data_IF_558285432568
#
_entry.id   IF_558285432568
#
_cell.length_a   1.000
_cell.length_b   1.000
_cell.length_c   1.000
_cell.angle_alpha   90.00
_cell.angle_beta   90.00
_cell.angle_gamma   90.00
#
_symmetry.space_group_name_H-M   'P 1'
#
loop_
_entity.id
_entity.type
_entity.pdbx_description
1 polymer ?
#
# COMPACT_ATOMS: atom_id res chain seq x y z
N UNK A 1 -20.49 7.25 23.81
CA UNK A 1 -20.65 8.53 23.02
C UNK A 1 -21.29 9.41 23.70
N UNK A 2 -22.39 9.53 24.28
CA UNK A 2 -22.75 10.68 24.83
C UNK A 2 -22.29 11.08 25.42
N UNK A 3 -21.13 10.79 26.34
CA UNK A 3 -20.16 11.12 27.58
C UNK A 3 -19.39 12.25 26.70
N UNK A 4 -19.16 11.81 25.55
CA UNK A 4 -17.72 11.99 24.90
C UNK A 4 -18.52 13.62 24.49
N UNK A 5 -19.26 13.28 23.48
CA UNK A 5 -19.95 14.76 22.93
C UNK A 5 -20.43 15.87 23.92
N UNK A 6 -20.56 15.59 25.11
CA UNK A 6 -20.82 16.81 26.51
C UNK A 6 -19.48 17.05 26.88
N UNK A 7 -18.45 16.38 26.46
CA UNK A 7 -17.05 16.33 26.81
C UNK A 7 -15.58 17.22 25.96
N UNK A 8 -16.17 17.60 24.62
CA UNK A 8 -16.24 17.33 23.63
C UNK A 8 -15.26 16.79 23.24
N UNK A 9 -14.65 15.51 23.26
CA UNK A 9 -13.94 14.41 23.16
C UNK A 9 -13.95 14.07 21.90
N UNK A 10 -13.15 13.62 20.84
CA UNK A 10 -13.13 12.88 19.15
C UNK A 10 -12.60 11.35 19.76
N UNK A 11 -13.47 10.80 19.35
CA UNK A 11 -13.31 9.51 19.50
C UNK A 11 -12.85 8.83 17.73
N UNK A 12 -11.46 8.47 17.41
CA UNK A 12 -10.47 8.40 16.30
C UNK A 12 -10.55 6.44 16.56
N UNK A 13 -10.52 5.67 15.72
CA UNK A 13 -10.56 4.41 15.68
C UNK A 13 -10.20 4.22 13.98
N UNK A 14 -9.07 3.16 13.94
CA UNK A 14 -7.94 3.24 12.92
C UNK A 14 -8.29 1.78 13.05
N UNK A 15 -8.57 0.93 12.03
CA UNK A 15 -8.67 -0.40 11.74
C UNK A 15 -7.42 -0.99 10.75
N UNK A 16 -7.55 -1.93 9.48
CA UNK A 16 -6.73 -2.32 8.27
C UNK A 16 -6.00 -1.32 7.87
N UNK A 17 -6.05 -0.19 8.12
CA UNK A 17 -5.41 1.11 7.18
C UNK A 17 -3.87 1.10 7.82
N UNK A 18 -4.17 1.23 9.63
CA UNK A 18 -2.96 1.02 9.95
C UNK A 18 -2.22 0.05 9.88
N UNK A 19 -2.50 -1.76 9.65
CA UNK A 19 -1.80 -2.46 9.69
C UNK A 19 -1.38 -2.41 8.13
N UNK A 20 -1.94 -1.72 7.14
CA UNK A 20 -1.71 -1.20 5.53
C UNK A 20 -0.33 -0.84 5.39
N UNK A 21 -0.05 0.45 5.86
CA UNK A 21 0.82 1.57 6.06
C UNK A 21 2.38 1.09 6.04
N UNK A 22 3.25 2.07 5.94
CA UNK A 22 4.76 2.10 6.36
C UNK A 22 4.50 2.25 7.20
N UNK A 23 5.40 1.82 8.40
CA UNK A 23 5.48 2.87 9.37
C UNK A 23 4.65 2.55 10.57
N UNK A 24 3.47 1.83 9.79
CA UNK A 24 1.75 1.12 11.00
C UNK A 24 2.58 0.04 11.82
N UNK A 25 1.43 -1.00 12.38
CA UNK A 25 1.61 -1.61 12.81
C UNK A 25 2.41 -2.57 12.92
N UNK A 26 2.73 -3.43 11.96
CA UNK A 26 3.51 -4.38 11.02
C UNK A 26 5.37 -3.97 11.42
N UNK A 27 5.15 -2.87 10.66
CA UNK A 27 6.80 -2.20 10.63
C UNK A 27 7.18 -1.70 11.80
N UNK A 28 6.69 -1.32 13.09
CA UNK A 28 6.48 -0.96 14.52
C UNK A 28 7.26 -2.43 15.18
N UNK A 29 6.51 -3.36 14.60
CA UNK A 29 6.75 -4.89 15.53
C UNK A 29 8.19 -5.22 14.79
N UNK A 30 8.28 -5.15 14.00
CA UNK A 30 9.57 -5.36 12.77
C UNK A 30 10.35 -4.78 13.33
N UNK A 31 10.63 -3.21 13.63
CA UNK A 31 11.85 -2.15 14.41
C UNK A 31 11.86 -2.87 15.21
N UNK A 32 11.03 -3.23 16.65
CA UNK A 32 10.97 -3.94 18.13
C UNK A 32 11.86 -5.26 17.56
N UNK A 33 11.95 -5.64 17.15
CA UNK A 33 13.03 -6.79 17.02
C UNK A 33 14.02 -6.62 16.45
N UNK A 34 14.36 -5.54 15.90
CA UNK A 34 15.24 -5.53 15.30
C UNK A 34 15.42 -5.82 13.90
N UNK A 35 15.02 -5.94 13.18
CA UNK A 35 15.21 -6.82 11.83
C UNK A 35 15.22 -5.78 10.68
N UNK A 36 16.22 -6.22 9.66
CA UNK A 36 16.56 -5.23 8.61
C UNK A 36 15.49 -5.66 7.44
N UNK A 37 16.03 -4.64 6.73
CA UNK A 37 15.55 -4.74 5.32
C UNK A 37 14.10 -5.27 5.08
N UNK A 38 13.55 -4.66 5.81
CA UNK A 38 11.34 -4.57 6.63
C UNK A 38 11.40 -3.79 5.18
N UNK A 39 10.31 -4.75 4.52
CA UNK A 39 9.24 -4.61 3.01
C UNK A 39 7.94 -5.47 3.75
N UNK A 40 6.96 -4.60 2.94
CA UNK A 40 5.87 -5.86 3.17
C UNK A 40 5.67 -7.08 2.80
N UNK A 41 4.72 -7.71 3.63
CA UNK A 41 4.80 -9.64 3.36
C UNK A 41 3.85 -9.59 1.99
N UNK A 42 2.74 -9.07 2.03
CA UNK A 42 1.68 -9.36 1.03
C UNK A 42 1.54 -7.72 0.60
N UNK A 43 1.54 -7.36 -0.99
CA UNK A 43 1.98 -6.03 -1.59
C UNK A 43 0.83 -6.02 -2.20
N UNK A 44 -0.51 -5.12 -1.79
CA UNK A 44 -1.92 -4.32 -2.29
C UNK A 44 -1.62 -5.09 -3.79
N UNK A 45 -2.75 -5.69 -4.24
CA UNK A 45 -2.71 -6.11 -5.69
C UNK A 45 -4.08 -5.12 -6.35
N UNK A 46 -3.95 -4.88 -7.61
CA UNK A 46 -4.77 -3.94 -8.09
C UNK A 46 -5.18 -1.98 -7.67
N UNK A 47 -3.44 -1.99 -7.16
CA UNK A 47 -4.11 -0.58 -6.32
C UNK A 47 -3.45 0.83 -6.96
N UNK A 48 -2.79 0.01 -8.52
CA UNK A 48 -2.49 1.28 -9.23
C UNK A 48 -3.14 1.08 -10.86
N UNK A 49 -3.35 2.31 -11.23
CA UNK A 49 -4.06 2.60 -12.58
C UNK A 49 -2.81 3.64 -13.05
N UNK A 50 -3.16 3.48 -14.18
CA UNK A 50 -2.45 4.13 -15.53
C UNK A 50 -3.74 5.15 -16.19
N UNK A 51 -3.27 6.18 -16.09
CA UNK A 51 -3.80 7.48 -16.18
C UNK A 51 -3.53 7.84 -17.64
N UNK A 52 -4.08 8.03 -18.51
CA UNK A 52 -4.02 8.65 -19.71
C UNK A 52 -4.65 9.75 -20.51
N UNK A 53 -4.47 10.91 -20.52
CA UNK A 53 -4.94 11.98 -21.32
C UNK A 53 -3.94 12.55 -23.02
N UNK A 54 -4.85 12.96 -23.70
CA UNK A 54 -4.38 13.74 -24.77
C UNK A 54 -4.39 15.41 -25.04
N UNK A 55 -3.42 15.37 -25.31
CA UNK A 55 -3.12 17.16 -24.51
C UNK A 55 -2.41 18.21 -25.73
N UNK A 56 -2.94 19.23 -26.35
CA UNK A 56 -2.33 19.99 -27.10
C UNK A 56 -0.65 20.31 -27.18
N UNK A 57 0.14 20.22 -27.66
CA UNK A 57 1.50 20.59 -27.46
C UNK A 57 1.73 21.91 -26.60
N UNK A 58 1.32 22.33 -27.12
CA UNK A 58 1.28 24.10 -26.24
C UNK A 58 0.88 24.15 -24.62
N UNK A 59 0.00 23.08 -24.64
CA UNK A 59 -0.69 22.93 -23.17
C UNK A 59 0.61 21.77 -22.13
N UNK A 60 1.10 20.98 -23.04
CA UNK A 60 1.32 20.09 -21.92
C UNK A 60 2.15 19.95 -21.06
N UNK A 61 3.02 20.57 -20.36
CA UNK A 61 3.64 20.92 -19.44
C UNK A 61 2.47 21.54 -18.06
N UNK A 62 1.82 22.09 -18.45
CA UNK A 62 0.73 22.81 -17.86
C UNK A 62 -0.17 21.77 -17.20
N UNK A 63 -0.60 20.72 -18.20
CA UNK A 63 -0.92 19.44 -17.47
C UNK A 63 -0.30 18.61 -17.35
N UNK A 64 0.81 18.16 -17.52
CA UNK A 64 2.24 17.62 -16.66
C UNK A 64 2.13 17.84 -15.36
N UNK A 65 2.39 18.83 -14.72
CA UNK A 65 2.86 19.56 -13.97
C UNK A 65 1.28 19.57 -13.11
N UNK A 66 0.15 19.74 -13.47
CA UNK A 66 -0.41 19.80 -12.55
C UNK A 66 -1.18 18.23 -12.03
N UNK A 67 -0.84 17.11 -13.03
CA UNK A 67 -1.29 15.43 -12.31
C UNK A 67 -0.01 14.98 -11.42
N UNK A 68 1.38 16.16 -11.85
CA UNK A 68 2.59 15.49 -10.68
C UNK A 68 1.86 16.01 -9.48
N UNK A 69 1.65 17.35 -9.22
CA UNK A 69 0.61 18.31 -8.06
C UNK A 69 0.10 17.34 -7.56
N UNK A 70 -1.02 16.52 -8.24
CA UNK A 70 -1.94 16.21 -7.80
C UNK A 70 -1.64 14.34 -7.08
N UNK A 71 -0.29 13.72 -7.37
CA UNK A 71 0.41 13.10 -7.26
C UNK A 71 0.20 11.74 -8.28
N UNK A 72 -0.06 11.97 -9.30
CA UNK A 72 0.28 10.68 -10.61
C UNK A 72 2.23 11.06 -10.85
N UNK A 73 2.61 9.65 -10.92
CA UNK A 73 3.53 9.66 -11.19
C UNK A 73 4.91 9.56 -10.60
N UNK A 74 4.27 9.13 -9.54
CA UNK A 74 4.88 8.98 -8.08
C UNK A 74 5.51 7.70 -7.74
N UNK A 75 5.01 6.92 -8.54
CA UNK A 75 5.69 5.37 -8.35
C UNK A 75 6.83 5.32 -9.54
N UNK A 76 7.92 5.24 -9.39
CA UNK A 76 9.19 5.10 -10.10
C UNK A 76 9.24 6.78 -10.51
N UNK A 77 10.34 6.93 -11.65
CA UNK A 77 10.58 8.37 -11.88
C UNK A 77 10.50 8.56 -13.17
N UNK A 78 9.76 8.14 -13.65
CA UNK A 78 9.06 7.99 -15.14
C UNK A 78 7.95 8.65 -15.70
N UNK A 79 7.64 9.31 -16.57
CA UNK A 79 5.97 9.77 -17.36
C UNK A 79 6.30 9.19 -18.48
N UNK A 80 5.66 9.01 -19.06
CA UNK A 80 5.91 8.71 -20.82
C UNK A 80 4.92 9.73 -21.94
N UNK A 81 5.58 10.09 -23.07
CA UNK A 81 4.70 11.05 -23.69
C UNK A 81 4.51 10.34 -25.31
N UNK A 82 3.78 10.21 -25.87
CA UNK A 82 4.00 10.28 -27.44
C UNK A 82 3.43 10.94 -28.10
N UNK A 83 4.04 11.32 -29.60
CA UNK A 83 3.41 12.01 -30.33
C UNK A 83 1.90 11.17 -30.98
N UNK A 84 1.07 12.66 -31.53
CA UNK A 84 -0.47 11.56 -32.21
C UNK A 84 -1.16 12.65 -32.99
N UNK A 85 -2.44 12.02 -34.17
CA UNK A 85 -3.34 12.89 -33.82
C UNK A 85 -4.46 12.62 -33.21
N UNK A 86 -5.51 13.63 -32.31
CA UNK A 86 -6.55 13.30 -31.75
C UNK A 86 -8.00 13.67 -33.00
N UNK A 87 -9.15 13.09 -33.03
CA UNK A 87 -9.89 13.69 -33.76
C UNK A 87 -11.01 13.70 -32.95
N UNK A 88 -11.55 15.03 -32.92
CA UNK A 88 -13.03 15.27 -32.57
C UNK A 88 -13.75 15.50 -33.26
N UNK A 89 -15.54 15.96 -32.75
CA UNK A 89 -16.55 16.72 -33.60
C UNK A 89 -17.45 16.85 -32.16
N UNK A 90 -17.34 18.50 -32.48
CA UNK A 90 -17.65 19.16 -31.15
C UNK A 90 -19.42 19.46 -31.52
N UNK A 91 -19.85 19.15 -30.72
CA UNK A 91 -21.69 19.30 -30.45
C UNK A 91 -21.91 20.44 -30.48
N UNK A 92 -23.47 21.12 -30.66
CA UNK A 92 -24.26 21.53 -30.90
C UNK A 92 -24.26 22.15 -29.10
N UNK A 93 -23.87 23.35 -28.33
CA UNK A 93 -23.91 23.95 -27.08
C UNK A 93 -22.49 23.49 -26.50
N UNK A 94 -21.16 22.82 -27.04
CA UNK A 94 -20.26 22.62 -26.84
C UNK A 94 -19.50 24.30 -27.65
N UNK A 95 -18.69 24.73 -26.10
CA UNK A 95 -17.28 25.65 -26.70
C UNK A 95 -15.90 25.14 -27.06
N UNK A 96 -15.77 24.90 -28.06
CA UNK A 96 -14.15 23.90 -28.57
C UNK A 96 -13.32 24.65 -28.19
N UNK A 97 -12.06 23.97 -27.66
CA UNK A 97 -10.93 25.13 -27.60
C UNK A 97 -10.31 24.90 -29.19
N UNK A 98 -10.43 23.73 -29.99
CA UNK A 98 -9.82 23.98 -31.38
C UNK A 98 -11.44 23.60 -31.99
N UNK A 99 -11.09 23.69 -33.49
CA UNK A 99 -12.31 23.14 -34.38
C UNK A 99 -13.43 23.81 -34.47
N UNK A 100 -14.06 23.60 -35.47
CA UNK A 100 -15.79 24.52 -35.45
C UNK A 100 -17.05 23.03 -35.04
N UNK A 101 -18.13 23.52 -34.22
CA UNK A 101 -19.16 22.70 -33.83
C UNK A 101 -19.73 22.35 -35.28
N UNK A 102 -19.67 20.92 -35.17
CA UNK A 102 -20.54 19.68 -36.43
C UNK A 102 -19.58 19.17 -37.28
N UNK A 103 -18.45 19.98 -37.55
CA UNK A 103 -17.16 19.44 -38.38
C UNK A 103 -16.09 18.36 -37.55
N UNK A 104 -15.80 17.64 -38.39
CA UNK A 104 -14.67 16.72 -37.84
C UNK A 104 -13.31 17.91 -37.81
N UNK A 105 -12.63 17.93 -36.60
CA UNK A 105 -11.39 18.35 -36.73
C UNK A 105 -10.42 17.09 -36.19
N UNK A 106 -8.79 17.55 -36.80
CA UNK A 106 -7.67 16.47 -36.30
C UNK A 106 -7.21 17.73 -35.45
N UNK A 107 -6.41 17.62 -34.48
CA UNK A 107 -5.65 18.10 -33.25
C UNK A 107 -4.00 17.50 -33.29
N UNK A 108 -2.70 18.05 -33.87
CA UNK A 108 -1.40 17.36 -33.26
C UNK A 108 -1.65 17.57 -31.84
N UNK A 109 -2.01 15.99 -31.04
CA UNK A 109 -1.59 16.20 -29.21
C UNK A 109 -0.52 14.93 -29.23
N UNK A 110 -0.18 15.32 -27.87
CA UNK A 110 0.56 14.51 -27.15
C UNK A 110 -0.37 13.54 -26.23
N UNK A 111 -0.10 12.34 -26.26
CA UNK A 111 -0.55 11.38 -25.26
C UNK A 111 0.15 11.31 -23.98
N UNK A 112 -0.18 11.57 -23.28
CA UNK A 112 0.25 11.71 -21.01
C UNK A 112 -0.43 10.22 -20.93
N UNK A 113 0.93 10.16 -20.66
CA UNK A 113 0.60 8.52 -19.15
C UNK A 113 1.65 8.80 -18.20
N UNK A 114 0.50 8.05 -16.93
CA UNK A 114 1.04 8.62 -15.55
C UNK A 114 0.60 7.44 -14.71
N UNK A 115 1.67 6.70 -14.42
CA UNK A 115 0.77 5.73 -12.89
C UNK A 115 0.28 6.78 -11.56
N UNK A 116 -0.53 6.53 -11.03
CA UNK A 116 -1.50 6.70 -10.40
C UNK A 116 -1.87 5.78 -9.26
N UNK A 117 -1.48 6.12 -7.84
CA UNK A 117 -2.67 5.46 -7.12
C UNK A 117 -3.95 5.63 -6.51
N UNK A 118 -4.45 4.57 -6.41
CA UNK A 118 -5.69 4.22 -6.19
C UNK A 118 -6.61 5.30 -5.33
N UNK A 119 -5.72 5.99 -4.57
CA UNK A 119 -6.45 7.04 -3.62
C UNK A 119 -6.49 8.40 -4.04
N UNK A 120 -5.26 8.50 -4.84
CA UNK A 120 -5.02 9.83 -5.43
C UNK A 120 -5.64 10.44 -7.13
N UNK A 121 -6.20 8.65 -7.54
CA UNK A 121 -6.60 8.88 -8.85
C UNK A 121 -8.20 10.10 -9.18
N UNK A 122 -8.98 9.76 -7.91
CA UNK A 122 -9.47 11.11 -8.24
C UNK A 122 -9.28 12.83 -8.20
N UNK A 123 -8.31 12.86 -7.46
CA UNK A 123 -7.60 14.39 -7.62
C UNK A 123 -6.95 14.72 -8.78
N UNK A 124 -6.36 13.80 -9.39
CA UNK A 124 -5.61 13.72 -10.69
C UNK A 124 -6.63 13.94 -11.75
N UNK A 125 -7.47 13.35 -11.85
CA UNK A 125 -8.81 13.96 -12.50
C UNK A 125 -9.25 15.01 -12.78
N UNK A 126 -9.64 15.61 -11.50
CA UNK A 126 -9.55 16.64 -11.41
C UNK A 126 -8.93 17.85 -11.52
N UNK A 127 -7.24 17.48 -11.45
CA UNK A 127 -6.46 18.23 -12.08
C UNK A 127 -6.33 18.25 -12.79
N UNK A 128 -6.57 17.50 -14.13
CA UNK A 128 -6.43 17.69 -15.69
C UNK A 128 -7.57 18.03 -15.75
N UNK A 129 -8.85 17.84 -15.47
CA UNK A 129 -9.85 18.97 -15.81
C UNK A 129 -9.76 20.14 -15.64
N UNK A 130 -9.12 20.77 -14.41
CA UNK A 130 -8.83 21.98 -14.44
C UNK A 130 -7.53 22.91 -15.23
N UNK A 131 -6.62 21.79 -15.40
CA UNK A 131 -5.66 22.14 -16.25
C UNK A 131 -5.54 22.21 -17.93
N UNK A 132 -6.28 21.51 -17.62
CA UNK A 132 -6.63 20.90 -19.45
C UNK A 132 -7.11 22.04 -20.59
N UNK A 133 -6.73 22.46 -21.96
CA UNK A 133 -7.44 23.54 -22.39
C UNK A 133 -8.96 23.20 -23.12
N UNK A 134 -9.06 21.49 -23.29
CA UNK A 134 -10.69 21.43 -23.66
C UNK A 134 -11.37 21.40 -22.38
N UNK A 135 -12.28 21.45 -22.88
CA UNK A 135 -14.28 21.81 -21.91
C UNK A 135 -13.88 20.35 -21.42
N UNK A 136 -14.21 19.11 -22.41
CA UNK A 136 -14.37 17.44 -21.90
C UNK A 136 -12.99 16.90 -22.38
N UNK A 137 -12.04 17.01 -21.95
CA UNK A 137 -10.57 15.73 -22.15
C UNK A 137 -10.84 14.73 -22.17
N UNK A 138 -10.30 13.73 -23.21
CA UNK A 138 -10.21 12.33 -22.79
C UNK A 138 -9.61 11.98 -21.90
N UNK A 139 -9.87 10.92 -21.01
CA UNK A 139 -9.14 10.67 -20.20
C UNK A 139 -9.39 9.06 -20.34
N UNK A 140 -8.58 8.19 -19.61
CA UNK A 140 -8.51 6.78 -19.97
C UNK A 140 -7.82 6.23 -18.43
N UNK A 141 -8.51 5.65 -17.95
CA UNK A 141 -8.12 5.01 -16.33
C UNK A 141 -8.47 3.55 -16.99
N UNK A 142 -6.62 2.68 -16.55
CA UNK A 142 -6.50 1.39 -17.16
C UNK A 142 -5.86 1.19 -15.70
N UNK A 143 -6.63 -0.39 -15.09
CA UNK A 143 -6.06 -1.03 -13.98
C UNK A 143 -4.99 -1.73 -14.43
N UNK A 144 -3.71 -1.77 -13.57
CA UNK A 144 -2.72 -2.08 -13.70
C UNK A 144 -2.80 -3.40 -12.43
N UNK A 145 -2.08 -4.21 -13.28
CA UNK A 145 -2.20 -6.00 -12.27
C UNK A 145 -0.38 -5.94 -11.44
N UNK A 146 0.47 -4.59 -11.49
CA UNK A 146 1.26 -4.32 -11.05
C UNK A 146 0.96 -4.37 -9.36
N UNK A 147 1.93 -4.92 -8.24
CA UNK A 147 1.77 -4.78 -7.01
C UNK A 147 2.18 -3.33 -6.55
N UNK A 148 1.46 -2.92 -5.30
CA UNK A 148 2.04 -1.90 -4.71
C UNK A 148 2.85 -1.92 -3.66
N UNK A 149 4.15 -2.19 -3.33
CA UNK A 149 5.14 -2.21 -2.50
C UNK A 149 4.93 -1.54 -1.47
N UNK A 150 4.81 -0.52 -1.38
CA UNK A 150 4.41 0.39 -0.06
C UNK A 150 3.23 0.43 0.39
N UNK A 151 1.96 -0.75 0.17
CA UNK A 151 1.13 -0.60 0.71
C UNK A 151 1.04 -2.09 0.94
N UNK A 152 0.10 -2.86 2.12
CA UNK A 152 -0.07 -4.05 1.79
C UNK A 152 0.11 -4.22 3.22
N UNK A 153 -0.14 -5.92 3.71
CA UNK A 153 -0.38 -6.49 5.39
C UNK A 153 1.08 -7.03 5.63
N UNK A 154 1.17 -7.25 6.92
CA UNK A 154 2.26 -7.99 7.57
C UNK A 154 3.86 -7.36 6.81
N UNK A 155 4.19 -7.58 7.34
CA UNK A 155 6.09 -6.95 6.85
C UNK A 155 7.21 -8.77 7.08
N UNK A 156 7.96 -8.78 6.17
CA UNK A 156 9.26 -8.95 6.29
C UNK A 156 10.35 -8.50 6.56
N UNK A 157 11.49 -9.18 7.47
CA UNK A 157 12.80 -8.69 7.12
C UNK A 157 13.93 -9.45 8.08
N UNK A 158 14.98 -9.11 7.83
CA UNK A 158 16.05 -10.26 8.18
C UNK A 158 16.81 -9.62 9.63
N UNK A 159 16.98 -10.85 10.18
CA UNK A 159 17.93 -11.12 11.45
C UNK A 159 19.47 -10.64 11.60
N UNK A 160 20.07 -9.61 11.69
CA UNK A 160 21.17 -9.55 12.05
C UNK A 160 22.70 -10.62 11.84
N UNK A 161 22.29 -11.40 12.81
CA UNK A 161 22.42 -12.79 13.17
C UNK A 161 21.45 -13.40 13.26
N UNK A 162 21.76 -14.39 12.74
CA UNK A 162 20.82 -16.23 12.61
C UNK A 162 20.69 -16.38 13.68
N UNK A 163 19.26 -16.98 14.65
CA UNK A 163 19.31 -17.72 15.92
C UNK A 163 18.53 -19.22 15.67
N UNK A 164 18.50 -20.03 16.99
CA UNK A 164 17.87 -21.00 16.61
C UNK A 164 16.21 -20.30 16.27
N UNK A 165 15.29 -21.31 16.00
CA UNK A 165 13.90 -21.26 16.28
C UNK A 165 13.25 -20.61 17.85
N UNK A 166 13.75 -21.85 18.78
CA UNK A 166 13.74 -21.63 20.24
C UNK A 166 13.73 -20.37 20.97
N UNK A 167 15.38 -20.08 20.38
CA UNK A 167 15.91 -18.87 20.92
C UNK A 167 15.23 -17.56 20.37
N UNK A 168 14.53 -17.76 19.11
CA UNK A 168 13.60 -16.90 18.43
C UNK A 168 12.32 -16.71 18.63
N UNK A 169 11.55 -17.77 19.74
CA UNK A 169 10.57 -17.44 20.37
C UNK A 169 10.79 -17.06 21.82
N UNK A 170 12.08 -17.12 22.01
CA UNK A 170 12.67 -16.77 23.75
C UNK A 170 12.62 -15.03 23.45
N UNK A 171 13.02 -14.75 22.31
CA UNK A 171 13.76 -13.26 21.66
C UNK A 171 12.20 -12.60 21.57
N UNK A 172 11.36 -13.07 20.72
CA UNK A 172 10.03 -12.18 20.62
C UNK A 172 9.31 -11.71 22.16
N UNK A 173 9.38 -13.24 22.82
CA UNK A 173 8.31 -12.78 24.21
C UNK A 173 9.47 -11.45 25.26
N UNK A 174 11.01 -11.15 24.79
CA UNK A 174 11.45 -10.31 25.55
C UNK A 174 11.38 -9.01 24.75
N UNK A 175 11.27 -9.09 23.15
CA UNK A 175 11.12 -7.83 22.76
C UNK A 175 9.70 -7.46 22.89
N UNK A 176 8.63 -8.29 23.05
CA UNK A 176 7.69 -7.85 22.71
C UNK A 176 6.53 -7.73 24.29
N UNK A 177 7.33 -8.25 25.16
CA UNK A 177 6.43 -8.51 26.51
C UNK A 177 5.68 -9.31 26.47
N UNK A 178 5.49 -10.38 25.63
CA UNK A 178 4.39 -11.25 25.60
C UNK A 178 4.66 -12.65 26.27
N UNK A 179 3.69 -12.92 26.98
CA UNK A 179 3.91 -14.04 28.18
C UNK A 179 4.08 -15.25 27.50
N UNK A 180 2.80 -15.44 26.83
CA UNK A 180 2.45 -17.06 26.12
C UNK A 180 2.80 -16.81 24.46
N UNK A 181 3.50 -18.04 23.80
CA UNK A 181 2.96 -17.89 22.30
C UNK A 181 2.54 -19.17 22.19
N UNK A 182 1.81 -19.67 21.54
CA UNK A 182 1.26 -20.52 20.70
C UNK A 182 1.89 -20.89 19.62
N UNK A 183 2.67 -22.00 19.51
CA UNK A 183 3.39 -22.16 18.23
C UNK A 183 3.40 -24.12 17.85
N UNK A 184 4.21 -23.58 16.17
CA UNK A 184 4.49 -25.38 15.62
C UNK A 184 5.12 -25.75 16.40
N UNK A 185 5.61 -26.92 16.27
CA UNK A 185 7.14 -28.04 16.61
C UNK A 185 8.19 -27.06 16.12
N UNK A 186 9.17 -26.88 16.72
CA UNK A 186 10.35 -26.41 16.22
C UNK A 186 11.29 -27.79 16.03
N UNK A 187 12.41 -27.10 15.45
CA UNK A 187 13.21 -28.31 14.64
C UNK A 187 14.68 -27.63 14.78
N UNK A 188 14.87 -27.27 15.78
CA UNK A 188 15.78 -26.14 15.88
C UNK A 188 16.81 -25.49 14.88
N UNK A 189 16.16 -25.35 13.78
CA UNK A 189 16.75 -24.79 12.85
C UNK A 189 17.25 -23.09 12.97
N UNK A 190 17.88 -22.40 12.23
CA UNK A 190 18.80 -21.27 12.01
C UNK A 190 17.69 -20.51 11.32
N UNK A 191 17.06 -19.24 12.43
CA UNK A 191 16.18 -18.46 11.78
C UNK A 191 16.85 -16.95 11.14
N UNK A 192 17.18 -16.03 10.03
CA UNK A 192 17.51 -15.60 9.51
C UNK A 192 16.80 -14.74 8.96
N UNK A 193 15.69 -14.99 8.35
CA UNK A 193 14.54 -14.03 8.21
C UNK A 193 13.30 -14.26 8.88
N UNK A 194 12.40 -13.06 9.45
CA UNK A 194 11.12 -13.42 10.39
C UNK A 194 9.94 -12.75 9.44
N UNK A 195 8.42 -13.16 9.18
CA UNK A 195 7.72 -12.57 9.06
C UNK A 195 6.66 -12.39 9.90
N UNK A 196 5.76 -11.31 9.84
CA UNK A 196 4.83 -10.83 10.71
C UNK A 196 3.78 -10.39 9.75
N UNK A 197 2.34 -11.08 11.00
CA UNK A 197 1.44 -9.77 10.46
C UNK A 197 0.55 -9.78 11.81
N UNK A 198 0.50 -8.62 12.20
CA UNK A 198 -0.26 -7.86 13.80
C UNK A 198 -1.67 -8.51 13.71
N UNK A 199 -2.37 -9.07 14.69
CA UNK A 199 -3.56 -9.82 14.40
C UNK A 199 -4.11 -10.42 13.92
N UNK A 200 -4.99 -10.82 12.86
CA UNK A 200 -5.43 -12.35 12.20
C UNK A 200 -4.54 -12.22 11.02
N UNK A 201 -3.77 -12.86 11.04
CA UNK A 201 -3.16 -13.36 9.68
C UNK A 201 -2.72 -14.37 9.35
N UNK A 202 -3.88 -15.60 9.48
CA UNK A 202 -3.27 -16.80 9.50
C UNK A 202 -3.06 -17.35 7.47
N UNK A 203 -4.30 -16.01 7.04
CA UNK A 203 -4.28 -16.20 5.17
C UNK A 203 -3.05 -15.63 4.77
N UNK A 204 -2.11 -15.10 5.83
CA UNK A 204 -0.38 -14.37 4.91
C UNK A 204 1.02 -15.77 4.84
N UNK A 205 0.39 -16.69 5.82
CA UNK A 205 0.98 -18.27 5.66
C UNK A 205 2.42 -18.42 4.64
N UNK A 206 1.14 -18.65 3.39
CA UNK A 206 1.73 -19.20 2.27
C UNK A 206 2.73 -17.90 1.32
N UNK A 207 2.78 -16.79 2.20
CA UNK A 207 3.29 -15.58 1.41
C UNK A 207 4.63 -15.56 2.49
N UNK A 208 4.72 -16.27 4.05
CA UNK A 208 6.21 -16.07 4.97
C UNK A 208 6.62 -17.39 4.31
N UNK A 209 6.27 -18.11 3.67
CA UNK A 209 6.56 -19.77 2.89
C UNK A 209 7.49 -19.23 1.64
N UNK A 210 6.92 -18.27 1.02
CA UNK A 210 7.46 -17.87 -0.17
C UNK A 210 8.92 -17.38 -0.06
N UNK A 211 8.23 -16.08 0.83
CA UNK A 211 9.53 -15.43 1.09
C UNK A 211 11.00 -16.46 2.29
N UNK A 212 10.53 -17.27 2.02
CA UNK A 212 11.74 -18.55 3.13
C UNK A 212 11.98 -17.81 4.27
N UNK A 213 10.71 -17.21 4.96
CA UNK A 213 10.60 -17.22 6.59
C UNK A 213 11.21 -18.20 7.57
N UNK A 214 11.92 -18.07 8.19
CA UNK A 214 12.16 -19.45 9.29
C UNK A 214 10.80 -19.03 10.46
N UNK A 215 10.49 -18.17 10.49
CA UNK A 215 9.38 -18.08 11.55
C UNK A 215 8.20 -17.02 11.27
N UNK A 216 7.07 -17.16 11.64
CA UNK A 216 6.26 -16.93 11.26
C UNK A 216 5.18 -16.33 12.08
N UNK A 217 5.03 -14.68 12.65
CA UNK A 217 4.22 -14.16 14.18
C UNK A 217 3.23 -13.47 13.84
N UNK A 218 1.57 -13.96 14.13
CA UNK A 218 0.80 -13.13 14.29
C UNK A 218 -0.40 -13.96 15.43
N UNK A 219 -1.45 -13.90 14.90
CA UNK A 219 -2.41 -13.99 16.01
C UNK A 219 -3.73 -14.49 15.39
N UNK A 220 -4.70 -14.78 16.41
CA UNK A 220 -5.81 -15.62 15.96
C UNK A 220 -5.50 -16.88 15.18
N UNK A 221 -4.73 -17.88 14.85
CA UNK A 221 -4.31 -19.10 14.69
C UNK A 221 -5.34 -19.92 14.80
N UNK A 222 -6.17 -20.55 14.20
CA UNK A 222 -7.13 -22.05 14.23
C UNK A 222 -6.41 -23.19 14.28
N UNK A 223 -6.95 -23.86 14.97
CA UNK A 223 -6.49 -25.17 14.99
C UNK A 223 -5.60 -26.14 14.16
N UNK A 224 -6.37 -26.29 13.07
CA UNK A 224 -5.83 -26.91 11.54
C UNK A 224 -4.61 -25.50 10.56
N UNK A 225 -4.83 -24.37 11.08
CA UNK A 225 -3.72 -23.68 10.70
C UNK A 225 -2.60 -24.15 10.97
N UNK A 226 -2.38 -24.41 12.07
CA UNK A 226 -1.37 -24.79 13.01
C UNK A 226 -0.45 -26.13 11.95
N UNK A 227 -1.38 -26.49 11.37
CA UNK A 227 -1.24 -28.26 10.20
C UNK A 227 -0.95 -27.20 8.94
N UNK A 228 -0.80 -26.85 8.47
CA UNK A 228 -1.12 -26.32 6.99
C UNK A 228 0.38 -26.04 6.64
N UNK A 229 1.18 -25.83 7.55
CA UNK A 229 2.53 -25.31 7.37
C UNK A 229 3.52 -26.62 6.82
N UNK A 230 3.17 -27.79 6.87
CA UNK A 230 4.40 -29.10 7.02
C UNK A 230 5.30 -28.87 7.11
N UNK A 231 5.66 -28.57 8.14
CA UNK A 231 7.08 -28.23 8.93
C UNK A 231 8.00 -27.14 8.26
N UNK A 232 7.59 -26.14 7.11
CA UNK A 232 8.44 -25.52 6.53
C UNK A 232 8.79 -24.18 6.87
N UNK A 233 7.97 -23.78 8.08
CA UNK A 233 8.04 -22.56 8.91
C UNK A 233 7.42 -22.70 10.32
N UNK A 234 7.94 -22.01 11.36
CA UNK A 234 7.22 -21.63 12.72
C UNK A 234 6.21 -20.82 12.70
N UNK A 235 4.97 -21.42 12.93
CA UNK A 235 4.11 -20.41 13.45
C UNK A 235 4.00 -19.84 15.11
N UNK A 236 3.96 -18.62 15.15
CA UNK A 236 4.12 -18.17 16.67
C UNK A 236 3.39 -17.40 16.77
N UNK A 237 2.05 -17.89 17.28
CA UNK A 237 0.41 -17.08 17.73
C UNK A 237 1.18 -16.12 18.89
N UNK A 238 1.04 -15.14 19.17
CA UNK A 238 1.68 -14.59 19.92
C UNK A 238 0.24 -13.55 21.22
N UNK A 239 -0.84 -13.83 20.06
CA UNK A 239 -2.20 -12.88 20.77
C UNK A 239 -2.75 -11.58 20.34
N UNK A 240 -3.77 -11.35 19.94
CA UNK A 240 -4.43 -10.30 18.88
C UNK A 240 -3.89 -9.04 19.67
N UNK A 241 -4.01 -8.81 20.70
CA UNK A 241 -4.09 -7.48 21.65
C UNK A 241 -2.56 -7.34 22.12
N UNK A 242 -1.38 -8.47 21.86
CA UNK A 242 0.01 -8.19 22.36
C UNK A 242 0.32 -7.89 20.54
N UNK A 243 0.00 -8.50 19.68
CA UNK A 243 0.52 -7.82 18.56
C UNK A 243 0.46 -6.48 17.72
N UNK A 244 -0.81 -6.45 18.43
CA UNK A 244 -0.91 -4.48 18.24
C UNK A 244 -1.00 -3.53 19.39
N UNK A 245 -0.55 -4.18 20.26
CA UNK A 245 -0.30 -2.69 21.65
C UNK A 245 0.39 -2.07 20.94
N UNK A 246 1.58 -2.20 20.21
CA UNK A 246 2.29 -1.10 20.10
C UNK A 246 1.94 0.10 18.96
N UNK A 247 0.79 -0.34 18.75
CA UNK A 247 -0.17 0.88 17.56
C UNK A 247 -0.23 2.20 18.66
N UNK A 248 -0.44 2.18 19.98
CA UNK A 248 -0.54 3.44 20.37
C UNK A 248 0.84 4.57 20.60
N UNK A 249 1.90 3.76 20.26
CA UNK A 249 3.01 4.55 20.52
C UNK A 249 3.15 5.40 19.00
N UNK A 250 2.63 4.39 17.67
CA UNK A 250 2.65 5.35 16.35
C UNK A 250 1.37 6.45 16.18
N UNK A 251 0.40 6.04 17.13
CA UNK A 251 -0.90 7.04 17.34
C UNK A 251 -0.04 8.74 18.16
N UNK A 252 0.60 8.25 19.45
CA UNK A 252 1.33 9.39 20.13
C UNK A 252 2.36 10.03 19.25
N UNK A 253 3.32 9.30 18.55
CA UNK A 253 3.99 9.96 17.58
C UNK A 253 3.34 11.00 16.94
N UNK A 254 2.32 10.57 15.92
CA UNK A 254 1.95 10.91 14.71
C UNK A 254 0.88 12.03 15.21
N UNK A 255 0.37 11.97 16.51
CA UNK A 255 -0.75 12.98 17.08
C UNK A 255 -0.29 14.07 17.78
N UNK A 256 0.92 13.83 18.32
CA UNK A 256 1.60 14.73 19.02
C UNK A 256 2.69 16.16 18.00
N UNK A 257 2.55 15.42 17.14
CA UNK A 257 3.42 16.89 15.83
C UNK A 257 1.86 17.62 15.95
#
# INVERSE_FOLDING_TARGET
>A
IIKAIQHNIVLYSAHTNMDKCLGGVNFRIAQKLGLNNIRVLAPEENYLSKIVTFVPQSHIEQVRQAMWSAGAGTIGAYDCSSEGNGTFRAQVGCNPFVGEIGKLHTEPELRLEMIVPKDKLGRVVAAIHSAHPYEEPAIDILPLSNNYEQLGLGCVGDLENPITETEMLNYIKEKLGVQYIRHTKTSDKLVSRVALCGGSGSEFIPYAIREKAGIYITADVKYHDFFNTENQIVIADIGHFESEECIKEVFYEQLSK
#
